data_IF_769639153053
#
_entry.id   IF_769639153053
#
_cell.length_a   1.000
_cell.length_b   1.000
_cell.length_c   1.000
_cell.angle_alpha   90.00
_cell.angle_beta   90.00
_cell.angle_gamma   90.00
#
_symmetry.space_group_name_H-M   'P 1'
#
loop_
_entity.id
_entity.type
_entity.pdbx_description
1 polymer ?
#
# COMPACT_ATOMS: atom_id res chain seq x y z
N UNK A 1 -19.52 -0.70 7.62
CA UNK A 1 -17.98 -1.83 8.55
C UNK A 1 -16.70 -1.67 7.64
N UNK A 2 -15.89 -1.45 8.25
CA UNK A 2 -14.05 -1.98 7.58
C UNK A 2 -14.14 -3.87 7.73
N UNK A 3 -13.63 -4.09 6.55
CA UNK A 3 -13.20 -5.86 6.50
C UNK A 3 -12.43 -6.08 7.34
N UNK A 4 -12.38 -7.19 7.76
CA UNK A 4 -11.03 -7.52 8.41
C UNK A 4 -10.12 -7.61 7.43
N UNK A 5 -8.83 -7.38 7.97
CA UNK A 5 -7.91 -7.33 7.05
C UNK A 5 -7.90 -9.58 6.68
N UNK A 6 -7.30 -9.55 5.33
CA UNK A 6 -6.84 -10.87 4.84
C UNK A 6 -5.63 -11.03 4.29
N UNK A 7 -5.07 -12.26 3.85
CA UNK A 7 -4.22 -12.62 3.68
C UNK A 7 -3.16 -11.68 2.76
N UNK A 8 -3.70 -10.49 1.61
CA UNK A 8 -3.18 -9.95 1.23
C UNK A 8 -3.04 -8.92 1.26
N UNK A 9 -4.24 -8.30 2.59
CA UNK A 9 -3.31 -6.85 3.54
C UNK A 9 -2.44 -7.12 4.42
N UNK A 10 -2.11 -8.27 4.90
CA UNK A 10 -1.16 -9.01 5.77
C UNK A 10 0.17 -8.90 4.71
N UNK A 11 0.11 -9.10 3.79
CA UNK A 11 1.07 -9.12 2.90
C UNK A 11 1.45 -7.97 2.21
N UNK A 12 0.56 -7.26 2.01
CA UNK A 12 1.04 -5.98 1.16
C UNK A 12 1.46 -5.25 2.80
N UNK A 13 1.34 -4.94 3.97
CA UNK A 13 2.02 -4.49 5.36
C UNK A 13 3.44 -5.29 5.32
N UNK A 14 3.79 -6.72 4.97
CA UNK A 14 4.58 -6.88 5.31
C UNK A 14 6.11 -6.31 4.36
N UNK A 15 5.16 -6.27 3.33
CA UNK A 15 6.25 -5.72 1.78
C UNK A 15 6.81 -3.91 1.96
N UNK A 16 5.79 -3.36 2.62
CA UNK A 16 6.03 -1.88 2.85
C UNK A 16 7.00 -1.84 4.62
N UNK A 17 6.67 -2.93 4.81
CA UNK A 17 7.81 -2.91 6.22
C UNK A 17 8.83 -3.43 5.79
N UNK A 18 9.34 -4.56 5.39
CA UNK A 18 10.25 -4.74 4.53
C UNK A 18 11.38 -3.92 3.76
N UNK A 19 10.31 -3.00 2.81
CA UNK A 19 10.69 -1.78 1.97
C UNK A 19 10.46 -0.85 2.33
N UNK A 20 10.20 0.43 2.88
CA UNK A 20 9.98 1.46 3.47
C UNK A 20 10.08 2.23 2.16
N UNK A 21 9.54 3.48 1.78
CA UNK A 21 9.87 4.32 0.66
C UNK A 21 9.50 4.01 -0.65
N UNK A 22 9.22 2.94 -1.17
CA UNK A 22 8.51 2.32 -2.34
C UNK A 22 7.55 2.88 -2.93
N UNK A 23 7.20 3.19 -4.04
CA UNK A 23 5.98 3.58 -5.41
C UNK A 23 5.14 2.63 -4.65
N UNK A 24 3.73 3.42 -4.95
CA UNK A 24 2.68 2.10 -4.73
C UNK A 24 2.77 0.88 -6.07
N UNK A 25 2.90 1.66 -7.42
CA UNK A 25 3.52 0.42 -8.42
C UNK A 25 4.50 -0.60 -7.82
N UNK A 26 5.74 -0.63 -7.39
CA UNK A 26 6.36 -1.00 -7.03
C UNK A 26 5.81 -2.09 -5.52
N UNK A 27 5.15 -1.40 -4.90
CA UNK A 27 4.62 -2.82 -3.51
C UNK A 27 3.69 -3.29 -4.30
N UNK A 28 2.76 -3.10 -5.49
CA UNK A 28 1.88 -3.83 -5.89
C UNK A 28 2.65 -4.77 -7.10
N UNK A 29 3.39 -4.51 -7.29
CA UNK A 29 3.70 -5.55 -8.51
C UNK A 29 3.81 -6.90 -8.32
N UNK A 30 4.03 -7.50 -7.49
CA UNK A 30 4.33 -8.52 -6.58
C UNK A 30 3.09 -9.21 -6.87
N UNK A 31 1.75 -8.76 -6.73
CA UNK A 31 0.52 -9.20 -6.29
C UNK A 31 -0.33 -9.37 -7.58
N UNK A 32 0.32 -8.44 -8.66
CA UNK A 32 -0.62 -8.38 -9.95
C UNK A 32 -1.19 -9.86 -10.30
N UNK A 33 -0.35 -10.47 -10.04
CA UNK A 33 -1.26 -11.95 -10.88
C UNK A 33 -2.29 -12.61 -10.03
N UNK A 34 -2.47 -12.37 -8.58
CA UNK A 34 -3.44 -12.23 -7.95
C UNK A 34 -4.60 -11.43 -7.61
N UNK A 35 -4.71 -10.09 -7.95
CA UNK A 35 -5.56 -9.30 -8.06
C UNK A 35 -5.50 -8.43 -9.22
N UNK A 36 -6.47 -7.41 -9.62
CA UNK A 36 -6.25 -6.39 -10.34
C UNK A 36 -5.47 -5.28 -9.77
N UNK A 37 -4.73 -4.05 -10.19
CA UNK A 37 -4.05 -3.34 -9.82
C UNK A 37 -5.18 -1.86 -9.20
N UNK A 38 -6.39 -2.20 -9.59
CA UNK A 38 -7.55 -1.21 -8.96
C UNK A 38 -7.77 -1.71 -7.74
N UNK A 39 -7.62 -3.42 -7.73
CA UNK A 39 -8.42 -3.55 -6.25
C UNK A 39 -6.81 -3.47 -5.35
N UNK A 40 -5.94 -3.65 -5.92
CA UNK A 40 -4.60 -3.44 -4.72
C UNK A 40 -4.27 -2.20 -4.56
N UNK A 41 -4.67 -1.00 -5.63
CA UNK A 41 -4.41 0.25 -5.32
C UNK A 41 -5.91 0.58 -4.05
N UNK A 42 -6.89 -0.04 -4.46
CA UNK A 42 -7.87 0.59 -3.17
C UNK A 42 -7.63 -0.43 -1.60
N UNK A 43 -6.81 -0.93 -1.84
CA UNK A 43 -6.46 -2.12 -0.58
C UNK A 43 -5.33 -1.29 0.35
N UNK A 44 -4.26 -0.64 -0.31
CA UNK A 44 -3.41 0.13 -0.30
C UNK A 44 -4.36 1.64 0.61
N UNK A 45 -5.64 2.05 -0.01
CA UNK A 45 -5.66 3.16 0.29
C UNK A 45 -6.80 2.57 1.67
N UNK A 46 -7.15 1.53 1.85
CA UNK A 46 -7.70 1.10 3.13
C UNK A 46 -6.61 0.76 4.31
N UNK A 47 -5.96 0.18 3.72
CA UNK A 47 -4.55 0.10 4.84
C UNK A 47 -4.41 1.93 5.62
N UNK A 48 -4.16 2.58 4.42
CA UNK A 48 -3.79 4.13 4.93
C UNK A 48 -5.04 4.99 5.91
N UNK A 49 -6.09 4.37 5.74
CA UNK A 49 -7.04 5.14 6.06
C UNK A 49 -7.47 4.23 7.58
N UNK A 50 -6.72 2.55 7.78
CA UNK A 50 -6.53 2.28 9.27
C UNK A 50 -5.50 2.83 10.06
N UNK A 51 -4.43 3.75 9.54
CA UNK A 51 -3.58 3.74 10.20
C UNK A 51 -2.44 2.64 9.97
N UNK A 52 -2.32 1.75 9.32
CA UNK A 52 -1.69 0.67 8.95
C UNK A 52 -0.73 1.30 8.12
N UNK A 53 -0.54 2.08 7.65
CA UNK A 53 0.11 2.88 6.40
C UNK A 53 0.12 4.09 6.48
N UNK A 54 1.01 4.77 6.21
CA UNK A 54 1.37 6.26 5.27
C UNK A 54 1.41 6.73 4.35
N UNK A 55 0.75 7.28 3.36
CA UNK A 55 1.42 7.48 2.15
C UNK A 55 1.89 8.79 2.11
N UNK A 56 3.23 9.00 1.79
CA UNK A 56 3.67 10.25 1.95
C UNK A 56 3.74 10.98 0.15
N UNK A 57 3.10 11.89 0.08
CA UNK A 57 3.26 12.82 -1.11
C UNK A 57 4.06 13.39 -1.35
N UNK A 58 5.19 13.37 -2.63
CA UNK A 58 5.89 14.58 -2.96
C UNK A 58 5.09 15.58 -3.42
N UNK A 59 5.88 17.44 -2.61
CA UNK A 59 5.35 18.66 -3.30
C UNK A 59 5.50 18.86 -4.25
N UNK A 60 6.51 18.13 -4.76
CA UNK A 60 7.43 18.79 -6.22
C UNK A 60 6.58 17.84 -6.98
N UNK A 61 6.42 16.85 -7.48
CA UNK A 61 5.13 16.25 -7.98
C UNK A 61 3.95 15.06 -7.39
N UNK A 62 2.84 15.62 -7.93
CA UNK A 62 1.46 15.05 -7.09
C UNK A 62 1.40 13.28 -7.85
N UNK A 63 2.34 12.72 -8.38
CA UNK A 63 2.73 11.64 -8.77
C UNK A 63 3.60 10.85 -8.26
N UNK A 64 4.58 11.32 -7.70
CA UNK A 64 5.33 10.72 -6.47
C UNK A 64 4.72 10.24 -5.06
N UNK A 65 4.18 9.39 -4.86
CA UNK A 65 3.90 8.73 -3.97
C UNK A 65 4.31 7.68 -3.10
N UNK A 66 4.87 7.83 -2.18
CA UNK A 66 5.97 6.67 -1.70
C UNK A 66 5.07 6.13 -0.54
N UNK A 67 5.24 4.67 -0.07
CA UNK A 67 4.28 4.20 1.47
C UNK A 67 5.49 4.10 2.46
N UNK A 68 4.98 4.16 3.45
CA UNK A 68 5.61 3.76 4.57
C UNK A 68 4.59 2.82 5.97
N UNK A 69 5.52 2.17 6.68
CA UNK A 69 4.88 1.65 7.72
C UNK A 69 4.50 2.85 8.63
N UNK A 70 3.27 2.23 9.52
CA UNK A 70 3.13 3.05 10.81
C UNK A 70 3.61 2.30 11.83
N UNK A 71 4.48 2.66 12.70
CA UNK A 71 4.59 2.08 14.54
C UNK A 71 3.36 1.53 15.14
#
# INVERSE_FOLDING_TARGET
>A
MLKPLDELDVALKQRVFERPGECIQDVIRPFLLERSESVLRQRIRALELRQLMQLIRSQKTKREVRIFPVD
#
